data_IF_271955202823
#
_entry.id   IF_271955202823
#
_cell.length_a   1.000
_cell.length_b   1.000
_cell.length_c   1.000
_cell.angle_alpha   90.00
_cell.angle_beta   90.00
_cell.angle_gamma   90.00
#
_symmetry.space_group_name_H-M   'P 1'
#
loop_
_entity.id
_entity.type
_entity.pdbx_description
1 polymer ?
#
# COMPACT_ATOMS: atom_id res chain seq x y z
N UNK A 1 8.79 1.78 2.66
CA UNK A 1 7.58 1.15 1.87
C UNK A 1 6.64 0.11 3.73
N UNK A 2 7.50 -0.27 4.35
CA UNK A 2 6.80 -1.20 5.46
C UNK A 2 5.92 -0.36 6.64
N UNK A 3 6.00 1.42 6.52
CA UNK A 3 5.98 2.37 7.70
C UNK A 3 4.10 2.40 6.80
N UNK A 4 4.11 2.79 5.68
CA UNK A 4 2.85 2.82 4.55
C UNK A 4 1.97 1.48 4.67
N UNK A 5 2.28 0.15 4.74
CA UNK A 5 1.67 -1.03 5.05
C UNK A 5 0.86 -1.19 6.22
N UNK A 6 1.87 -0.89 7.18
CA UNK A 6 1.57 -0.70 8.77
C UNK A 6 0.65 0.25 9.25
N UNK A 7 0.42 1.04 8.59
CA UNK A 7 -0.83 2.24 8.66
C UNK A 7 -1.82 1.66 8.04
N UNK A 8 -1.67 0.92 6.66
CA UNK A 8 -2.88 0.08 6.08
C UNK A 8 -3.51 -0.58 6.99
N UNK A 9 -2.91 -1.84 7.42
CA UNK A 9 -3.15 -3.08 8.04
C UNK A 9 -3.93 -2.59 9.04
N UNK A 10 -3.16 -1.26 9.69
CA UNK A 10 -3.90 -0.79 11.13
C UNK A 10 -4.94 -0.12 11.02
N UNK A 11 -5.13 0.73 9.72
CA UNK A 11 -6.79 1.42 9.45
C UNK A 11 -7.81 -0.52 9.13
N UNK A 12 -7.25 -1.39 8.33
CA UNK A 12 -8.30 -2.72 8.52
C UNK A 12 -8.45 -3.42 9.88
N UNK A 13 -7.35 -3.41 10.87
CA UNK A 13 -8.19 -3.54 12.15
C UNK A 13 -8.97 -2.91 12.61
N UNK A 14 -9.05 -1.34 13.02
CA UNK A 14 -9.85 -0.53 13.00
C UNK A 14 -10.96 -0.23 12.48
N UNK A 15 -11.13 -1.19 11.30
CA UNK A 15 -12.45 -0.99 10.75
C UNK A 15 -12.81 -1.86 11.06
N UNK A 16 -12.40 -3.33 11.04
CA UNK A 16 -13.55 -4.32 11.44
C UNK A 16 -13.62 -4.28 13.20
N UNK A 17 -12.83 -3.51 14.30
CA UNK A 17 -13.51 -2.96 15.43
C UNK A 17 -14.94 -2.14 15.23
N UNK A 18 -14.51 -1.18 14.04
CA UNK A 18 -16.07 -0.38 14.13
C UNK A 18 -17.08 -1.04 13.41
N UNK A 19 -17.09 -1.99 12.37
CA UNK A 19 -18.03 -3.00 12.17
C UNK A 19 -18.73 -3.82 12.72
N UNK A 20 -17.69 -4.37 13.62
CA UNK A 20 -18.12 -5.53 14.63
C UNK A 20 -18.02 -5.34 15.85
N UNK A 21 -18.53 -4.93 16.45
CA UNK A 21 -18.52 -4.32 17.82
C UNK A 21 -18.25 -5.45 18.78
N UNK A 22 -19.22 -6.82 18.31
CA UNK A 22 -18.51 -7.59 19.07
C UNK A 22 -17.29 -7.93 19.94
N UNK A 23 -16.17 -7.58 18.68
CA UNK A 23 -15.07 -7.53 18.98
C UNK A 23 -14.21 -6.81 20.19
N UNK A 24 -15.26 -5.75 20.57
CA UNK A 24 -14.43 -5.00 21.85
C UNK A 24 -15.29 -5.35 22.72
N UNK A 25 -16.19 -5.52 22.92
CA UNK A 25 -16.86 -6.32 23.87
C UNK A 25 -16.14 -7.44 24.75
N UNK A 26 -15.45 -8.40 23.68
CA UNK A 26 -14.14 -9.63 24.38
C UNK A 26 -12.65 -8.85 24.66
N UNK A 27 -12.84 -7.40 24.63
CA UNK A 27 -11.29 -6.89 25.48
C UNK A 27 -12.04 -6.16 27.02
N UNK A 28 -11.00 -7.27 27.84
CA UNK A 28 -11.53 -6.31 29.14
C UNK A 28 -11.47 -5.11 29.33
N UNK A 29 -12.53 -4.56 30.38
CA UNK A 29 -12.50 -3.39 30.38
C UNK A 29 -13.13 -2.46 29.47
N UNK A 30 -13.58 -2.99 28.46
CA UNK A 30 -14.55 -2.49 27.32
C UNK A 30 -15.73 -2.50 27.84
N UNK A 31 -16.25 -1.66 28.21
CA UNK A 31 -17.92 -1.91 28.84
C UNK A 31 -18.42 -1.29 28.21
N UNK A 32 -18.14 0.02 26.76
CA UNK A 32 -19.03 0.27 25.68
C UNK A 32 -18.40 0.27 24.45
N UNK A 33 -19.22 -0.07 23.39
CA UNK A 33 -18.96 -0.14 22.02
C UNK A 33 -18.53 1.38 21.19
N UNK A 34 -18.06 1.54 20.65
CA UNK A 34 -18.02 3.02 20.20
C UNK A 34 -17.41 2.19 18.48
N UNK A 35 -17.46 3.73 17.42
CA UNK A 35 -16.90 3.39 15.97
C UNK A 35 -15.50 4.57 16.29
N UNK A 36 -14.64 3.50 15.12
CA UNK A 36 -13.50 4.51 15.28
C UNK A 36 -13.24 4.75 13.54
N UNK A 37 -14.76 5.12 12.69
CA UNK A 37 -13.76 5.41 11.34
C UNK A 37 -13.42 7.24 11.01
N UNK A 38 -13.01 7.48 11.65
CA UNK A 38 -12.25 8.79 11.70
C UNK A 38 -10.72 8.34 11.88
N UNK A 39 -10.27 7.35 12.64
CA UNK A 39 -9.06 6.56 12.14
C UNK A 39 -9.06 6.05 11.71
N UNK A 40 -10.01 5.33 11.06
CA UNK A 40 -9.76 4.49 9.72
C UNK A 40 -9.37 5.54 8.86
N UNK A 41 -9.90 6.63 8.27
CA UNK A 41 -9.79 7.61 7.23
C UNK A 41 -8.52 7.97 7.15
N UNK A 42 -7.82 8.68 9.02
CA UNK A 42 -6.72 9.14 9.03
C UNK A 42 -5.41 7.96 8.67
N UNK A 43 -5.82 6.69 9.00
CA UNK A 43 -4.57 5.92 8.63
C UNK A 43 -4.47 5.39 7.43
N UNK A 44 -5.48 5.43 7.12
CA UNK A 44 -5.88 5.45 5.16
C UNK A 44 -4.98 6.14 4.64
N UNK A 45 -5.29 7.92 4.93
CA UNK A 45 -4.47 8.86 4.64
C UNK A 45 -2.77 8.60 4.86
N UNK A 46 -2.41 8.24 5.75
CA UNK A 46 -1.32 8.10 6.17
C UNK A 46 -0.17 7.25 5.52
N UNK A 47 -1.28 6.05 5.14
CA UNK A 47 -0.76 5.08 4.43
C UNK A 47 -0.35 5.12 2.77
N UNK A 48 -1.45 6.24 2.30
CA UNK A 48 -1.07 6.96 1.05
C UNK A 48 -0.16 8.00 1.03
N UNK A 49 0.30 8.52 2.01
CA UNK A 49 1.62 9.70 1.81
C UNK A 49 2.38 9.12 2.27
N UNK A 50 2.65 7.80 3.31
CA UNK A 50 4.06 7.60 3.11
C UNK A 50 4.23 6.78 2.42
N UNK A 51 3.54 6.03 1.04
CA UNK A 51 3.31 5.49 0.18
C UNK A 51 4.27 6.23 -1.23
N UNK A 52 3.41 7.46 -1.28
CA UNK A 52 3.90 8.60 -2.05
C UNK A 52 5.01 8.97 -1.73
N UNK A 53 5.78 9.06 -0.97
CA UNK A 53 6.69 9.81 -0.37
C UNK A 53 8.05 8.99 -0.35
N UNK A 54 7.31 7.59 0.19
CA UNK A 54 8.43 6.16 -0.13
C UNK A 54 9.29 6.51 -1.72
N UNK A 55 8.33 6.44 -2.80
CA UNK A 55 8.01 6.39 -4.23
C UNK A 55 8.90 7.50 -5.00
N UNK A 56 8.98 8.73 -3.77
CA UNK A 56 9.66 10.03 -4.24
C UNK A 56 10.91 9.75 -4.15
N UNK A 57 11.47 9.56 -3.15
CA UNK A 57 12.53 8.94 -2.43
C UNK A 57 13.37 8.19 -3.35
N UNK A 58 12.60 6.99 -3.71
CA UNK A 58 13.21 6.19 -4.67
C UNK A 58 13.48 7.20 -6.00
N UNK A 59 12.78 8.07 -6.71
CA UNK A 59 12.83 9.20 -7.61
C UNK A 59 14.36 10.61 -7.20
N UNK A 60 14.74 10.15 -6.15
CA UNK A 60 15.58 10.61 -5.87
C UNK A 60 15.19 12.05 -5.07
N UNK A 61 13.95 12.36 -4.79
CA UNK A 61 13.45 13.57 -4.56
C UNK A 61 12.77 13.36 -2.90
N UNK A 62 12.93 14.25 -2.36
CA UNK A 62 13.23 14.36 -0.47
C UNK A 62 12.60 15.82 -0.48
N UNK A 63 11.50 15.40 0.05
CA UNK A 63 10.59 15.94 0.54
C UNK A 63 10.36 16.42 2.40
N UNK A 64 11.12 17.42 2.53
CA UNK A 64 11.17 17.62 4.57
C UNK A 64 10.36 18.67 4.87
N UNK A 65 10.12 18.64 6.58
CA UNK A 65 9.47 19.63 7.28
C UNK A 65 10.05 21.08 6.72
N UNK A 66 9.44 22.16 7.38
CA UNK A 66 7.52 22.08 7.39
C UNK A 66 7.26 21.80 5.90
N UNK A 67 5.90 21.47 6.29
CA UNK A 67 5.15 21.15 5.33
C UNK A 67 5.01 19.94 4.19
N UNK A 68 5.33 18.79 5.17
CA UNK A 68 6.20 18.13 4.14
C UNK A 68 5.28 17.36 3.74
N UNK A 69 3.53 16.92 3.95
CA UNK A 69 2.37 16.62 3.57
C UNK A 69 2.26 16.82 2.15
N UNK A 70 1.93 18.73 2.07
CA UNK A 70 2.04 19.16 0.65
C UNK A 70 2.80 19.42 0.07
N UNK A 71 4.17 19.51 0.01
CA UNK A 71 5.43 19.16 -0.78
C UNK A 71 5.37 17.89 -1.37
N UNK A 72 5.08 16.30 -0.30
CA UNK A 72 4.59 15.10 -1.03
C UNK A 72 3.95 15.21 -2.45
N UNK A 73 2.70 15.97 -1.87
CA UNK A 73 1.84 15.95 -2.83
C UNK A 73 1.93 16.49 -4.21
N UNK A 74 2.05 18.08 -4.04
CA UNK A 74 3.07 18.35 -4.89
C UNK A 74 3.51 17.56 -5.96
N UNK A 75 4.65 17.43 -5.25
CA UNK A 75 5.81 16.74 -5.91
C UNK A 75 5.33 15.16 -6.69
N UNK A 76 4.34 14.77 -5.95
CA UNK A 76 3.58 13.03 -6.26
C UNK A 76 3.15 13.65 -7.51
N UNK A 77 2.30 14.59 -7.33
CA UNK A 77 0.76 15.12 -8.32
C UNK A 77 1.60 15.19 -10.02
N UNK A 78 3.02 16.11 -9.65
CA UNK A 78 4.08 16.50 -11.33
C UNK A 78 4.11 15.25 -12.01
N UNK A 79 5.11 13.97 -10.75
CA UNK A 79 4.93 12.74 -11.75
C UNK A 79 4.11 11.99 -12.17
N UNK A 80 2.92 12.19 -11.51
CA UNK A 80 1.33 11.31 -12.18
C UNK A 80 0.75 12.13 -13.34
N UNK A 81 0.95 13.12 -12.94
CA UNK A 81 0.35 14.23 -14.45
C UNK A 81 1.56 13.90 -15.65
N UNK A 82 2.53 13.81 -15.44
CA UNK A 82 3.66 13.56 -16.45
C UNK A 82 3.32 12.12 -16.73
N UNK A 83 2.48 11.26 -16.79
CA UNK A 83 2.74 9.75 -16.86
C UNK A 83 3.83 8.86 -16.70
N UNK A 84 4.64 9.81 -15.74
CA UNK A 84 5.75 8.36 -15.54
C UNK A 84 5.51 6.99 -14.80
N UNK A 85 4.56 7.60 -14.08
CA UNK A 85 3.71 6.47 -12.86
C UNK A 85 3.17 5.48 -14.06
N UNK A 86 2.27 5.57 -14.36
CA UNK A 86 1.47 4.53 -15.50
C UNK A 86 3.23 3.97 -16.89
N UNK A 87 3.90 4.65 -17.14
CA UNK A 87 5.09 3.94 -17.79
C UNK A 87 5.61 2.85 -17.10
N UNK A 88 5.78 3.45 -15.75
CA UNK A 88 6.41 2.57 -14.67
C UNK A 88 6.12 1.45 -14.49
N UNK A 89 4.74 1.16 -14.17
CA UNK A 89 3.50 0.42 -13.80
C UNK A 89 3.51 -0.35 -15.33
N UNK A 90 3.61 0.00 -16.30
CA UNK A 90 3.45 -0.35 -17.98
C UNK A 90 4.86 -1.63 -18.02
N UNK A 91 5.95 -0.85 -17.52
CA UNK A 91 7.55 -1.92 -17.49
C UNK A 91 7.51 -2.75 -16.72
N UNK A 92 6.95 -2.65 -15.32
CA UNK A 92 6.49 -4.14 -14.22
C UNK A 92 5.70 -4.89 -14.49
N UNK A 93 4.90 -4.40 -15.63
CA UNK A 93 3.94 -5.20 -15.93
C UNK A 93 4.52 -6.74 -17.26
N UNK A 94 5.61 -5.80 -18.08
CA UNK A 94 5.91 -6.39 -19.11
C UNK A 94 7.20 -7.23 -18.76
N UNK A 95 7.96 -7.08 -17.58
CA UNK A 95 8.73 -7.70 -16.23
C UNK A 95 8.22 -9.48 -16.00
N UNK A 96 6.75 -8.84 -15.25
CA UNK A 96 6.47 -9.87 -14.93
C UNK A 96 5.76 -10.87 -15.83
N UNK A 97 5.47 -10.46 -16.91
CA UNK A 97 5.15 -11.62 -17.56
C UNK A 97 5.92 -12.41 -18.29
N UNK A 98 7.23 -11.53 -18.42
CA UNK A 98 8.31 -12.38 -19.17
C UNK A 98 8.42 -13.35 -18.27
N UNK A 99 8.73 -13.27 -16.91
CA UNK A 99 9.08 -13.84 -15.88
C UNK A 99 7.87 -14.97 -15.69
N UNK A 100 6.95 -14.89 -15.55
CA UNK A 100 5.34 -15.76 -16.20
C UNK A 100 5.68 -17.03 -16.99
N UNK A 101 6.09 -16.41 -18.19
CA UNK A 101 6.16 -17.23 -19.45
C UNK A 101 7.61 -18.33 -19.01
N UNK A 102 8.62 -18.08 -18.43
CA UNK A 102 9.93 -18.70 -18.29
C UNK A 102 9.47 -19.94 -16.87
N UNK A 103 8.75 -19.02 -16.04
CA UNK A 103 8.10 -20.04 -15.21
C UNK A 103 7.50 -21.44 -15.84
N UNK A 104 6.47 -20.85 -16.64
CA UNK A 104 5.60 -21.91 -17.62
C UNK A 104 6.83 -22.65 -18.10
N UNK A 105 7.35 -22.16 -18.80
CA UNK A 105 8.24 -22.82 -19.64
C UNK A 105 8.99 -24.03 -18.94
N UNK A 106 9.48 -23.82 -17.84
CA UNK A 106 10.56 -24.49 -17.12
C UNK A 106 9.50 -25.98 -16.35
N UNK A 107 7.85 -25.03 -15.59
CA UNK A 107 7.28 -25.91 -15.57
C UNK A 107 6.43 -27.28 -16.47
N UNK A 108 6.68 -27.03 -18.07
CA UNK A 108 6.21 -27.64 -19.11
C UNK A 108 7.06 -29.05 -19.28
N UNK A 109 8.73 -28.30 -18.65
CA UNK A 109 10.26 -29.20 -18.97
C UNK A 109 10.21 -30.12 -17.55
N UNK A 110 9.80 -29.97 -16.53
CA UNK A 110 9.66 -30.82 -15.72
C UNK A 110 8.20 -31.35 -15.26
N UNK A 111 7.31 -31.33 -16.12
CA UNK A 111 5.82 -31.73 -16.12
C UNK A 111 6.46 -33.02 -17.02
N UNK A 112 7.23 -33.28 -18.04
CA UNK A 112 7.27 -33.90 -19.17
C UNK A 112 8.33 -35.24 -18.55
N UNK A 113 9.12 -34.15 -17.61
CA UNK A 113 10.36 -35.77 -17.05
C UNK A 113 9.49 -36.51 -15.96
N UNK A 114 8.27 -36.34 -15.31
CA UNK A 114 7.63 -36.94 -14.37
C UNK A 114 6.24 -37.93 -14.38
N UNK A 115 6.14 -37.34 -15.93
CA UNK A 115 5.17 -38.52 -16.83
C UNK A 115 5.69 -39.29 -17.86
#
# INVERSE_FOLDING_TARGET
MERAENELRLAEMIMQLSVNLDIQTKIPDISKTDTYFSSVISHSYYSIFYTAKAYLIMKGIITKIPNEHKKTYNQFRKIVSQGIVDKELLILYDEVLVKADNLLGIFKVEKKKRG
#
